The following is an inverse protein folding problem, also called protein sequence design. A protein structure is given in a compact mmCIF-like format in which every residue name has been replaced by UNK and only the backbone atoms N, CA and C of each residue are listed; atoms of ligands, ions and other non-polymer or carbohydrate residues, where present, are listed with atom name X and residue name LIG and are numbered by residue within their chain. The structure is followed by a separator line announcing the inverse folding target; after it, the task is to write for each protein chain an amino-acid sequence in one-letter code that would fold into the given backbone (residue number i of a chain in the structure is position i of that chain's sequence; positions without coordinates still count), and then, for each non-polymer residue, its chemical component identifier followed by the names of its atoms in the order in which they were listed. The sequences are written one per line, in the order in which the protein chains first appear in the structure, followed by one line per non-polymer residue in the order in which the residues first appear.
data_IF_248530964892
#
_entry.id   IF_248530964892
#
_cell.length_a   1.000
_cell.length_b   1.000
_cell.length_c   1.000
_cell.angle_alpha   90.00
_cell.angle_beta   90.00
_cell.angle_gamma   90.00
#
_symmetry.space_group_name_H-M   'P 1'
#
loop_
_entity.id
_entity.type
_entity.pdbx_description
1 polymer ?
#
# COMPACT_ATOMS: atom_id res chain seq x y z
N UNK A 1 41.59 -4.07 -14.84
CA UNK A 1 41.03 -5.50 -14.66
C UNK A 1 39.88 -4.95 -13.23
N UNK A 2 38.74 -4.46 -13.18
CA UNK A 2 37.48 -4.19 -12.42
C UNK A 2 36.49 -3.16 -13.20
N UNK A 3 36.12 -4.42 -14.12
CA UNK A 3 34.51 -4.08 -14.60
C UNK A 3 34.22 -5.66 -15.17
N UNK A 4 33.52 -6.39 -14.55
CA UNK A 4 33.02 -8.03 -15.21
C UNK A 4 32.66 -8.59 -13.69
N UNK A 5 31.77 -7.91 -13.44
CA UNK A 5 31.08 -8.79 -12.49
C UNK A 5 29.65 -8.25 -12.53
N UNK A 6 29.15 -8.42 -13.78
CA UNK A 6 27.24 -8.23 -13.78
C UNK A 6 26.77 -8.44 -14.96
N UNK A 7 27.06 -10.26 -15.56
CA UNK A 7 25.94 -10.89 -16.39
C UNK A 7 26.46 -12.14 -15.62
N UNK A 8 25.16 -13.25 -15.52
CA UNK A 8 25.57 -14.55 -15.15
C UNK A 8 25.10 -14.83 -13.66
N UNK A 9 23.90 -14.81 -13.42
CA UNK A 9 23.28 -15.83 -12.64
C UNK A 9 21.87 -15.80 -12.95
N UNK A 10 21.24 -17.12 -13.25
CA UNK A 10 20.17 -17.93 -14.18
C UNK A 10 18.52 -17.30 -13.61
N UNK A 11 18.26 -17.36 -14.89
CA UNK A 11 16.80 -16.95 -15.19
C UNK A 11 15.90 -17.76 -14.85
N UNK A 12 16.04 -18.68 -13.54
CA UNK A 12 14.82 -19.05 -12.38
C UNK A 12 14.74 -17.91 -10.87
N UNK A 13 15.81 -17.36 -10.90
CA UNK A 13 15.58 -16.64 -9.34
C UNK A 13 15.36 -15.10 -9.35
N UNK A 14 14.93 -14.77 -10.73
CA UNK A 14 14.49 -12.90 -11.14
C UNK A 14 13.06 -12.91 -10.59
N UNK A 15 12.37 -13.78 -9.99
CA UNK A 15 10.79 -13.33 -9.46
C UNK A 15 10.97 -13.30 -8.08
N UNK A 16 11.90 -13.66 -7.53
CA UNK A 16 11.95 -13.32 -6.13
C UNK A 16 12.77 -11.82 -5.69
N UNK A 17 13.21 -11.55 -6.25
CA UNK A 17 14.40 -10.37 -6.32
C UNK A 17 14.01 -8.86 -6.94
N UNK A 18 12.56 -8.99 -7.80
CA UNK A 18 11.73 -7.79 -8.38
C UNK A 18 10.92 -7.71 -7.08
N UNK A 19 9.98 -7.98 -6.09
CA UNK A 19 9.55 -7.92 -4.88
C UNK A 19 10.22 -6.96 -4.04
N UNK A 20 11.75 -7.16 -4.34
CA UNK A 20 12.68 -6.24 -3.06
C UNK A 20 13.27 -4.82 -4.00
N UNK A 21 13.13 -4.77 -4.96
CA UNK A 21 13.86 -3.82 -6.14
C UNK A 21 13.06 -2.64 -6.72
N UNK A 22 12.62 -2.06 -6.11
CA UNK A 22 12.37 -0.18 -6.22
C UNK A 22 12.00 0.40 -4.97
N UNK A 23 13.21 0.58 -4.18
CA UNK A 23 12.85 1.15 -2.56
C UNK A 23 13.23 2.11 -2.30
N UNK A 24 14.57 2.90 -4.16
CA UNK A 24 15.53 3.91 -3.69
C UNK A 24 14.88 5.13 -4.27
N UNK A 25 15.03 6.11 -3.42
CA UNK A 25 15.03 7.59 -2.98
C UNK A 25 15.87 8.28 -2.01
N UNK A 26 17.24 7.47 -1.52
CA UNK A 26 17.61 8.04 -0.48
C UNK A 26 18.49 8.49 -1.78
N UNK A 27 18.45 10.18 -1.70
CA UNK A 27 19.72 10.66 -3.02
C UNK A 27 21.01 9.84 -2.83
N UNK A 28 21.68 10.07 -3.86
CA UNK A 28 22.92 9.52 -4.29
C UNK A 28 24.20 10.02 -3.31
N UNK A 29 23.89 11.31 -2.54
CA UNK A 29 25.02 11.65 -1.92
C UNK A 29 25.13 11.34 -0.65
N UNK A 30 24.10 10.30 -0.16
CA UNK A 30 23.86 9.52 1.06
C UNK A 30 24.52 7.76 1.05
N UNK A 31 25.42 7.38 0.38
CA UNK A 31 26.20 6.45 -0.46
C UNK A 31 25.92 5.53 1.16
N UNK A 32 26.64 5.92 2.00
CA UNK A 32 26.45 5.15 3.74
C UNK A 32 24.81 4.56 3.95
N UNK A 33 24.47 5.28 4.21
CA UNK A 33 22.71 4.70 4.02
C UNK A 33 22.45 3.54 3.28
N UNK A 34 22.94 4.10 1.97
CA UNK A 34 22.34 2.39 1.10
C UNK A 34 23.33 1.52 1.07
N UNK A 35 24.50 1.50 1.60
CA UNK A 35 25.43 0.38 1.89
C UNK A 35 24.74 -0.61 3.01
N UNK A 36 24.21 0.24 4.28
CA UNK A 36 23.52 -0.21 5.07
C UNK A 36 21.96 -0.58 4.96
N UNK A 37 21.02 -0.17 4.21
CA UNK A 37 20.39 -0.92 3.91
C UNK A 37 20.50 -2.09 3.17
N UNK A 38 21.46 -2.20 1.98
CA UNK A 38 21.92 -3.32 1.47
C UNK A 38 22.39 -4.38 2.31
N UNK A 39 22.87 -4.09 3.41
CA UNK A 39 23.32 -5.01 4.33
C UNK A 39 22.35 -5.43 5.31
N UNK A 40 21.20 -4.54 5.69
CA UNK A 40 20.10 -5.51 5.89
C UNK A 40 19.19 -6.26 4.91
N UNK A 41 18.89 -5.69 3.96
CA UNK A 41 17.82 -6.69 2.97
C UNK A 41 19.26 -8.21 2.56
N UNK A 42 20.19 -7.57 2.24
CA UNK A 42 21.08 -9.26 2.13
C UNK A 42 20.70 -10.07 3.25
N UNK A 43 21.62 -9.95 4.93
CA UNK A 43 21.01 -10.60 5.81
C UNK A 43 19.26 -10.78 5.95
N UNK A 44 18.67 -10.08 5.84
CA UNK A 44 16.96 -10.14 5.50
C UNK A 44 16.71 -11.49 4.47
N UNK A 45 17.51 -11.29 3.16
CA UNK A 45 17.12 -12.50 2.51
C UNK A 45 17.76 -13.75 2.77
N UNK A 46 18.76 -13.96 3.45
CA UNK A 46 19.57 -15.09 3.74
C UNK A 46 18.22 -15.66 4.74
N UNK A 47 18.32 -14.87 5.81
CA UNK A 47 17.32 -15.55 6.51
C UNK A 47 16.28 -16.14 6.10
N UNK A 48 15.47 -15.46 4.90
CA UNK A 48 13.93 -15.77 4.41
C UNK A 48 13.62 -16.61 3.80
N UNK A 49 15.11 -17.03 2.81
CA UNK A 49 15.54 -18.14 1.88
C UNK A 49 15.77 -19.63 2.83
N UNK A 50 16.41 -19.13 3.95
CA UNK A 50 16.34 -20.36 5.33
C UNK A 50 14.71 -20.75 5.89
N UNK A 51 14.16 -19.51 5.89
CA UNK A 51 12.50 -19.76 5.87
C UNK A 51 12.08 -20.63 5.05
N UNK A 52 12.11 -20.20 3.71
CA UNK A 52 11.10 -20.94 2.58
C UNK A 52 12.01 -22.41 2.63
N UNK A 53 13.25 -22.46 2.40
CA UNK A 53 13.82 -24.07 2.50
C UNK A 53 13.24 -24.72 3.61
N UNK A 54 13.53 -24.25 5.26
CA UNK A 54 12.37 -25.68 6.51
C UNK A 54 11.28 -25.52 5.87
N UNK A 55 9.98 -25.17 5.44
CA UNK A 55 8.78 -24.76 4.90
C UNK A 55 8.23 -25.75 3.81
N UNK A 56 9.10 -25.48 2.69
CA UNK A 56 9.08 -26.39 1.75
C UNK A 56 9.41 -27.63 1.85
N UNK A 57 10.58 -28.10 3.14
CA UNK A 57 9.94 -29.31 3.72
C UNK A 57 9.61 -29.67 4.34
N UNK A 58 8.57 -28.86 4.78
CA UNK A 58 7.96 -28.95 6.35
C UNK A 58 8.03 -29.18 7.61
N UNK A 59 9.63 -28.25 7.22
CA UNK A 59 10.51 -28.70 8.80
C UNK A 59 9.90 -27.08 9.36
N UNK A 60 10.22 -27.38 10.92
CA UNK A 60 10.35 -26.30 11.83
C UNK A 60 11.55 -25.46 11.59
N UNK A 61 10.95 -23.94 11.07
CA UNK A 61 11.63 -22.94 11.12
C UNK A 61 12.68 -22.84 12.10
N UNK A 62 14.21 -22.95 12.69
CA UNK A 62 14.96 -22.53 13.80
C UNK A 62 15.72 -21.38 13.30
N UNK A 63 15.51 -20.36 14.33
CA UNK A 63 15.91 -19.07 14.32
C UNK A 63 16.65 -18.40 15.67
N UNK A 64 18.21 -18.13 15.49
CA UNK A 64 18.45 -17.27 16.75
C UNK A 64 17.74 -16.32 16.68
N UNK A 65 18.35 -15.78 18.34
CA UNK A 65 17.84 -14.49 18.38
C UNK A 65 18.20 -13.58 17.48
N UNK A 66 19.53 -12.98 17.00
CA UNK A 66 20.38 -12.33 16.11
C UNK A 66 19.44 -12.31 14.76
N UNK A 67 19.64 -13.64 14.11
CA UNK A 67 18.58 -13.72 13.17
C UNK A 67 16.73 -12.78 12.92
N UNK A 68 16.25 -13.30 13.95
CA UNK A 68 15.07 -13.24 14.67
C UNK A 68 14.77 -11.40 14.92
N UNK A 69 15.31 -11.03 15.23
CA UNK A 69 15.61 -9.43 15.68
C UNK A 69 15.91 -8.84 14.24
N UNK A 70 17.12 -8.94 13.35
CA UNK A 70 17.60 -8.54 12.09
C UNK A 70 16.20 -8.91 11.29
N UNK A 71 15.67 -10.06 11.20
CA UNK A 71 14.22 -9.81 10.85
C UNK A 71 12.73 -8.82 10.89
N UNK A 72 12.70 -8.45 12.03
CA UNK A 72 11.80 -7.51 12.89
C UNK A 72 12.68 -5.97 12.20
N UNK A 73 13.98 -5.81 12.62
CA UNK A 73 14.28 -4.67 11.82
C UNK A 73 14.34 -4.41 10.58
N UNK A 74 14.32 -5.50 9.57
CA UNK A 74 14.17 -5.19 8.44
C UNK A 74 12.63 -4.81 8.02
N UNK A 75 11.25 -5.62 8.98
CA UNK A 75 9.99 -5.32 8.69
C UNK A 75 9.90 -4.17 8.99
N UNK A 76 10.38 -3.62 10.13
CA UNK A 76 10.37 -2.19 10.48
C UNK A 76 10.85 -0.91 9.48
N UNK A 77 11.88 -1.35 9.07
CA UNK A 77 12.33 -0.23 8.14
C UNK A 77 11.82 -0.52 7.20
N UNK A 78 11.12 -1.67 6.36
CA UNK A 78 10.52 -1.84 5.29
C UNK A 78 9.01 -0.46 5.34
N UNK A 79 8.30 -0.75 6.29
CA UNK A 79 7.00 -0.31 6.99
C UNK A 79 7.60 1.29 7.55
N UNK A 80 9.05 1.86 7.88
CA UNK A 80 9.39 2.85 8.28
C UNK A 80 9.54 4.31 6.96
N UNK A 81 9.97 3.31 5.91
CA UNK A 81 10.29 3.98 4.45
C UNK A 81 9.23 3.87 3.87
N UNK A 82 8.21 3.84 4.24
CA UNK A 82 6.65 3.81 3.26
C UNK A 82 6.33 5.45 3.26
N UNK A 83 5.95 5.68 1.56
CA UNK A 83 5.43 6.90 1.34
C UNK A 83 4.58 7.55 2.10
N UNK A 84 4.08 7.36 3.06
CA UNK A 84 3.25 7.70 3.86
C UNK A 84 3.65 8.61 4.98
N UNK A 85 4.61 7.31 5.58
CA UNK A 85 5.11 8.07 6.66
C UNK A 85 6.56 9.15 6.71
N UNK A 86 7.21 8.93 4.71
CA UNK A 86 8.02 9.74 4.21
C UNK A 86 7.44 11.33 4.26
N UNK A 87 5.95 11.15 4.11
CA UNK A 87 5.40 12.31 3.77
C UNK A 87 5.30 13.28 4.96
N UNK A 88 5.48 12.40 5.68
CA UNK A 88 5.45 13.45 7.49
C UNK A 88 7.22 14.19 7.50
N UNK A 89 7.81 13.77 6.79
CA UNK A 89 9.39 14.61 6.71
C UNK A 89 9.26 15.47 5.71
N UNK A 90 8.74 15.33 4.76
CA UNK A 90 8.75 15.65 3.27
C UNK A 90 8.13 16.97 3.08
N UNK A 91 8.61 17.92 4.21
CA UNK A 91 7.74 19.66 4.21
C UNK A 91 8.96 19.97 3.99
N UNK A 92 8.81 21.06 3.23
CA UNK A 92 9.79 22.17 2.96
C UNK A 92 8.88 23.49 2.81
N UNK A 93 9.02 24.37 3.43
CA UNK A 93 9.64 24.72 4.53
C UNK A 93 9.24 24.54 6.05
N UNK A 94 9.91 24.35 7.43
CA UNK A 94 9.70 23.67 8.85
C UNK A 94 8.31 24.35 9.33
N UNK A 95 8.15 25.58 8.51
CA UNK A 95 6.69 26.65 9.04
C UNK A 95 5.37 25.64 8.68
N UNK A 96 5.60 24.96 7.15
CA UNK A 96 4.44 24.26 7.14
C UNK A 96 4.08 22.70 7.86
N UNK A 97 4.80 22.10 8.47
CA UNK A 97 4.53 21.37 9.60
C UNK A 97 3.46 21.48 10.34
N UNK A 98 2.27 21.59 10.35
CA UNK A 98 1.12 21.78 11.09
C UNK A 98 0.38 20.12 11.59
N UNK A 99 1.24 19.38 12.32
CA UNK A 99 1.21 18.78 13.09
C UNK A 99 1.09 18.84 14.81
N UNK A 100 0.72 18.02 15.58
CA UNK A 100 0.63 18.40 17.23
C UNK A 100 1.40 18.01 17.64
N UNK A 101 3.18 17.60 16.85
CA UNK A 101 4.18 17.34 17.63
C UNK A 101 4.91 18.35 16.85
N UNK A 102 4.82 19.19 16.32
CA UNK A 102 5.88 20.09 15.63
C UNK A 102 6.36 20.99 16.62
N UNK A 103 6.00 20.91 17.98
CA UNK A 103 6.90 21.78 19.10
C UNK A 103 7.92 20.97 19.36
N UNK A 104 7.89 19.49 19.59
CA UNK A 104 8.89 18.77 19.77
C UNK A 104 9.64 18.00 18.88
N UNK A 105 9.36 18.28 17.31
CA UNK A 105 10.31 17.89 16.32
C UNK A 105 10.87 19.25 16.04
N UNK A 106 10.50 20.41 16.28
CA UNK A 106 11.34 21.56 16.51
C UNK A 106 12.63 21.65 17.19
N UNK A 107 12.36 21.05 18.68
CA UNK A 107 13.39 21.40 19.91
C UNK A 107 14.58 20.45 19.93
N UNK A 108 13.80 19.05 18.37
CA UNK A 108 14.77 17.87 18.40
C UNK A 108 15.70 18.08 17.01
N UNK A 109 15.20 19.14 16.14
CA UNK A 109 16.37 19.55 15.15
C UNK A 109 17.29 20.93 15.71
N UNK A 110 16.90 21.68 16.56
CA UNK A 110 17.95 22.67 17.22
C UNK A 110 18.53 21.87 17.91
N UNK A 111 18.34 21.09 18.85
CA UNK A 111 19.05 19.93 19.39
C UNK A 111 20.54 19.21 18.51
N UNK A 112 19.90 19.03 17.50
CA UNK A 112 20.36 18.10 16.46
C UNK A 112 21.37 18.78 15.68
N UNK A 113 20.95 19.95 15.32
CA UNK A 113 21.59 20.64 14.37
C UNK A 113 21.30 20.94 12.97
N UNK A 114 19.95 20.00 12.52
CA UNK A 114 19.42 20.05 11.87
C UNK A 114 18.42 20.82 11.12
N UNK A 115 18.72 21.10 9.79
CA UNK A 115 17.79 22.39 9.00
C UNK A 115 16.58 22.13 8.45
N UNK A 116 15.93 20.57 8.09
CA UNK A 116 14.77 20.49 7.29
C UNK A 116 14.27 19.14 7.79
N UNK A 117 12.88 19.12 8.56
CA UNK A 117 12.55 18.08 8.99
C UNK A 117 13.11 16.73 8.01
N UNK A 118 13.04 16.68 6.68
CA UNK A 118 13.90 15.39 5.65
C UNK A 118 14.96 15.10 6.39
N UNK A 119 15.88 15.67 7.07
CA UNK A 119 16.80 15.45 8.01
C UNK A 119 16.96 14.43 9.29
N UNK A 120 15.47 14.99 9.75
CA UNK A 120 15.22 13.90 10.96
C UNK A 120 15.18 12.64 10.01
N UNK A 121 14.32 12.21 9.48
CA UNK A 121 14.12 10.97 8.44
C UNK A 121 15.75 10.39 8.25
N UNK A 122 16.36 11.00 7.79
CA UNK A 122 17.26 10.23 7.55
C UNK A 122 18.57 10.15 8.71
N UNK A 123 18.53 11.03 9.98
CA UNK A 123 19.10 10.67 10.74
C UNK A 123 18.43 9.84 11.64
N UNK A 124 17.22 9.27 12.05
CA UNK A 124 16.18 8.91 12.66
C UNK A 124 16.54 7.21 11.37
N UNK A 125 16.52 6.88 10.32
CA UNK A 125 17.36 5.77 9.29
C UNK A 125 18.45 5.54 9.81
N UNK A 126 19.36 6.06 10.11
CA UNK A 126 21.14 5.96 10.44
C UNK A 126 20.91 5.57 11.95
N UNK A 127 20.58 5.91 12.66
CA UNK A 127 20.36 5.37 14.08
C UNK A 127 19.30 3.91 14.28
N UNK A 128 18.65 3.82 13.78
CA UNK A 128 17.68 2.33 13.41
C UNK A 128 19.23 1.29 12.59
N UNK A 129 19.42 1.63 12.11
CA UNK A 129 20.01 1.33 10.77
C UNK A 129 21.33 0.34 11.97
N UNK A 130 22.00 1.55 12.72
CA UNK A 130 23.18 1.26 13.44
C UNK A 130 23.49 0.77 15.14
N UNK A 131 21.64 0.28 15.56
CA UNK A 131 21.49 0.04 16.57
C UNK A 131 21.50 -1.35 16.67
N UNK A 132 22.54 -1.39 17.68
CA UNK A 132 22.61 -3.21 18.27
C UNK A 132 21.23 -3.62 18.94
N UNK A 133 20.77 -4.68 18.78
CA UNK A 133 19.76 -5.04 19.56
C UNK A 133 20.15 -6.16 20.33
N UNK A 134 21.33 -6.62 20.55
CA UNK A 134 21.85 -7.54 21.70
C UNK A 134 21.85 -6.86 22.41
N UNK A 135 22.50 -5.50 22.51
CA UNK A 135 22.72 -4.45 23.89
C UNK A 135 21.65 -4.43 25.13
N UNK A 136 21.67 -4.73 25.99
CA UNK A 136 20.55 -4.85 27.01
C UNK A 136 19.82 -3.59 27.58
N UNK A 137 21.22 -2.20 26.72
CA UNK A 137 19.79 -1.10 26.97
C UNK A 137 19.61 -0.60 25.84
N UNK A 138 19.78 -1.23 24.86
CA UNK A 138 19.59 -0.89 23.52
C UNK A 138 18.22 0.18 23.29
N UNK A 139 16.92 -0.16 23.92
CA UNK A 139 15.90 0.72 24.04
C UNK A 139 16.06 2.23 24.58
N UNK A 140 16.98 2.28 25.26
CA UNK A 140 17.68 3.36 26.00
C UNK A 140 18.40 4.39 25.13
N UNK A 141 19.47 3.50 24.15
CA UNK A 141 20.21 4.05 23.26
C UNK A 141 19.09 4.56 22.04
N UNK A 142 18.40 3.82 21.61
CA UNK A 142 17.59 4.52 20.54
C UNK A 142 16.49 5.40 20.69
N UNK A 143 16.13 5.65 22.03
CA UNK A 143 15.22 6.84 22.54
C UNK A 143 16.11 8.24 22.35
N UNK A 144 17.59 8.17 23.04
CA UNK A 144 18.45 9.22 23.05
C UNK A 144 19.10 9.26 21.29
N UNK A 145 18.79 8.53 20.53
CA UNK A 145 19.76 8.52 19.26
C UNK A 145 19.08 9.30 18.26
N UNK A 146 17.70 8.99 17.72
CA UNK A 146 16.50 9.18 17.06
C UNK A 146 15.37 9.81 17.69
N UNK A 147 14.58 10.42 16.96
CA UNK A 147 13.17 11.08 17.12
C UNK A 147 12.41 10.48 18.09
N UNK A 148 12.39 10.77 19.39
CA UNK A 148 11.51 9.95 20.33
C UNK A 148 10.49 9.44 20.14
N UNK A 149 9.47 9.92 19.14
CA UNK A 149 7.98 9.39 18.87
C UNK A 149 8.24 7.94 18.05
N UNK A 150 9.29 8.30 16.94
CA UNK A 150 9.53 6.92 16.25
C UNK A 150 10.27 6.43 16.88
N UNK A 151 11.42 6.69 17.81
CA UNK A 151 12.09 5.55 18.97
C UNK A 151 11.23 5.04 19.22
N UNK A 152 10.31 5.33 20.03
CA UNK A 152 8.92 4.87 21.14
C UNK A 152 8.27 3.73 19.49
N UNK A 153 7.80 4.57 19.01
CA UNK A 153 7.43 3.30 17.52
C UNK A 153 7.83 2.27 17.41
N UNK A 154 9.23 2.39 16.92
CA UNK A 154 10.35 1.78 16.91
C UNK A 154 9.91 0.10 18.01
N UNK A 155 10.33 0.26 19.40
CA UNK A 155 10.44 -0.44 20.35
C UNK A 155 8.90 -0.87 20.34
N UNK A 156 7.49 -0.36 20.32
CA UNK A 156 6.19 -0.92 20.32
C UNK A 156 6.67 -1.98 19.28
N UNK A 157 6.90 -1.78 18.11
CA UNK A 157 6.48 -2.94 17.04
C UNK A 157 7.73 -3.78 17.34
N UNK A 158 8.88 -3.94 17.90
CA UNK A 158 9.87 -4.75 17.95
C UNK A 158 9.51 -5.64 19.02
N UNK A 159 9.03 -5.50 20.22
CA UNK A 159 8.49 -6.12 21.62
C UNK A 159 7.28 -6.11 21.58
N UNK A 160 6.31 -5.45 21.50
CA UNK A 160 5.16 -5.58 21.51
C UNK A 160 4.46 -6.18 20.56
N UNK A 161 5.06 -7.31 19.70
CA UNK A 161 4.27 -8.18 18.84
C UNK A 161 5.34 -9.66 18.92
N UNK A 162 3.99 -10.28 18.53
CA UNK A 162 4.62 -12.28 17.97
C UNK A 162 5.04 -12.02 16.61
N UNK A 163 5.88 -12.67 15.95
CA UNK A 163 5.81 -12.87 14.43
C UNK A 163 5.65 -14.46 14.16
N UNK A 164 4.90 -14.47 13.05
CA UNK A 164 4.18 -15.78 12.71
C UNK A 164 4.50 -16.16 10.93
N UNK A 165 4.29 -17.27 10.37
CA UNK A 165 4.84 -17.37 9.24
C UNK A 165 3.45 -18.09 8.60
N UNK A 166 2.90 -17.86 6.95
CA UNK A 166 2.07 -18.48 7.28
C UNK A 166 2.16 -19.06 5.40
N UNK A 167 1.75 -19.98 4.91
CA UNK A 167 1.00 -20.01 3.21
C UNK A 167 -0.57 -20.32 3.02
N UNK A 168 -0.65 -20.31 2.12
CA UNK A 168 -1.77 -20.48 1.45
C UNK A 168 -1.48 -22.45 1.76
N UNK A 169 -3.30 -22.87 1.89
CA UNK A 169 -3.67 -23.76 1.93
C UNK A 169 -3.48 -24.22 0.91
N UNK A 170 -4.47 -23.74 -0.44
CA UNK A 170 -4.60 -24.06 -1.66
C UNK A 170 -3.38 -23.45 -2.27
N UNK A 171 -3.21 -24.90 -3.34
CA UNK A 171 -2.03 -24.80 -4.28
C UNK A 171 -2.52 -23.55 -5.39
N UNK A 172 -3.72 -23.30 -5.51
CA UNK A 172 -4.08 -21.91 -6.67
C UNK A 172 -4.20 -20.95 -5.80
N UNK A 173 -4.04 -20.88 -4.64
CA UNK A 173 -4.02 -19.52 -3.66
C UNK A 173 -3.10 -18.93 -3.61
N UNK A 174 -2.57 -17.23 -4.04
CA UNK A 174 -1.40 -16.68 -3.76
C UNK A 174 -2.04 -15.41 -3.37
N UNK A 175 -1.06 -14.83 -2.08
CA UNK A 175 -0.97 -13.43 -1.54
C UNK A 175 -0.48 -12.02 -2.80
N UNK A 176 -1.26 -11.22 -2.17
CA UNK A 176 -1.04 -10.59 -3.53
C UNK A 176 0.07 -9.44 -3.14
N UNK A 177 0.85 -9.59 -3.71
CA UNK A 177 2.48 -8.64 -4.47
C UNK A 177 2.15 -7.26 -4.71
N UNK A 178 2.26 -6.33 -3.43
CA UNK A 178 2.79 -5.13 -3.52
C UNK A 178 3.59 -4.68 -3.58
N UNK A 179 4.06 -3.10 -4.01
CA UNK A 179 5.51 -2.49 -4.21
C UNK A 179 6.05 -1.98 -2.31
N UNK A 180 5.09 -1.94 -1.94
CA UNK A 180 4.54 -1.73 -0.58
C UNK A 180 4.46 -2.56 0.18
N UNK A 181 4.79 -3.98 0.38
CA UNK A 181 4.52 -5.04 0.73
C UNK A 181 4.25 -4.98 1.96
N UNK A 182 3.37 -4.24 2.85
CA UNK A 182 2.65 -4.22 3.87
C UNK A 182 1.53 -3.51 4.17
N UNK A 183 0.91 -3.97 5.46
CA UNK A 183 -0.52 -3.95 5.63
C UNK A 183 -0.66 -3.74 6.86
N UNK A 184 -1.54 -3.17 7.88
CA UNK A 184 -1.92 -2.82 9.06
C UNK A 184 -3.76 -3.44 9.11
N UNK A 185 -4.02 -4.25 9.85
CA UNK A 185 -5.49 -4.52 10.28
C UNK A 185 -5.92 -3.33 11.75
N UNK A 186 -6.42 -2.79 11.75
CA UNK A 186 -7.04 -2.12 12.41
C UNK A 186 -6.50 -1.24 13.24
N UNK A 187 -5.95 -1.33 15.00
CA UNK A 187 -4.98 -0.52 15.54
C UNK A 187 -3.92 -1.11 15.24
N UNK A 188 -3.34 -1.39 13.79
CA UNK A 188 -2.19 -2.73 14.05
C UNK A 188 -2.41 -3.61 15.16
N UNK A 189 -3.24 -4.31 15.03
CA UNK A 189 -3.80 -5.74 15.71
C UNK A 189 -2.95 -6.40 14.86
N UNK A 190 -2.80 -6.75 13.53
CA UNK A 190 -1.89 -7.68 12.74
C UNK A 190 -1.30 -6.58 11.46
N UNK A 191 -0.05 -6.73 11.53
CA UNK A 191 0.91 -6.42 10.28
C UNK A 191 1.11 -7.47 9.39
N UNK A 192 0.47 -7.44 8.16
CA UNK A 192 1.30 -8.39 6.80
C UNK A 192 2.28 -8.24 6.18
N UNK A 193 2.98 -8.83 5.81
CA UNK A 193 4.00 -8.95 4.95
C UNK A 193 4.63 -9.48 4.31
N UNK A 194 3.59 -9.62 2.64
CA UNK A 194 3.61 -10.38 1.86
C UNK A 194 5.77 -10.45 1.08
N UNK A 195 5.73 -11.85 1.57
CA UNK A 195 7.31 -11.88 1.09
C UNK A 195 7.28 -12.63 -0.11
N UNK A 196 6.48 -13.25 -0.65
CA UNK A 196 6.22 -14.46 -1.84
C UNK A 196 4.92 -14.26 -1.76
N UNK A 197 4.19 -14.72 -3.31
CA UNK A 197 2.96 -15.17 -3.56
C UNK A 197 2.33 -16.40 -2.72
N UNK A 198 3.62 -17.29 -1.77
CA UNK A 198 3.27 -18.26 -1.15
C UNK A 198 3.35 -18.03 0.19
N UNK A 199 4.40 -16.95 0.61
CA UNK A 199 4.96 -16.84 1.91
C UNK A 199 4.69 -15.53 3.03
N UNK A 200 4.01 -15.53 3.87
CA UNK A 200 3.62 -14.19 4.31
C UNK A 200 4.51 -14.00 6.18
N UNK A 201 4.80 -13.04 6.37
CA UNK A 201 5.32 -12.38 7.77
C UNK A 201 4.06 -12.17 8.20
N UNK A 202 2.92 -12.02 9.59
CA UNK A 202 2.15 -11.87 10.42
C UNK A 202 3.34 -11.87 11.76
N UNK A 203 3.23 -10.20 11.87
CA UNK A 203 2.96 -9.38 13.19
C UNK A 203 1.96 -8.88 13.77
N UNK A 204 1.83 -10.11 14.82
CA UNK A 204 0.12 -9.69 15.85
C UNK A 204 0.48 -8.97 16.86
N UNK A 205 0.07 -8.09 17.22
CA UNK A 205 0.24 -7.07 18.69
C UNK A 205 -0.47 -8.37 19.68
N UNK A 206 0.63 -7.76 20.44
CA UNK A 206 0.56 -8.68 22.17
C UNK A 206 -1.15 -8.05 22.49
N UNK A 207 -1.74 -6.92 22.09
CA UNK A 207 -2.83 -6.42 23.17
C UNK A 207 -3.93 -6.97 22.30
N UNK A 208 -3.73 -8.48 21.45
CA UNK A 208 -4.78 -9.13 20.99
C UNK A 208 -4.89 -10.06 21.86
N UNK A 209 -4.01 -10.00 23.00
CA UNK A 209 -4.16 -11.22 24.53
C UNK A 209 -5.31 -10.83 25.27
N UNK A 210 -5.64 -9.47 25.34
CA UNK A 210 -7.25 -9.21 25.86
C UNK A 210 -8.57 -9.25 25.02
N UNK A 211 -9.25 -9.99 25.38
CA UNK A 211 -10.20 -10.64 25.37
C UNK A 211 -11.54 -9.38 24.75
N UNK A 212 -11.11 -8.11 25.45
CA UNK A 212 -12.15 -7.28 24.94
C UNK A 212 -11.39 -6.42 23.45
N UNK A 213 -10.25 -6.80 23.33
CA UNK A 213 -9.80 -5.85 22.11
C UNK A 213 -9.81 -6.91 20.80
N UNK A 214 -9.70 -8.69 21.13
CA UNK A 214 -10.28 -9.68 20.35
C UNK A 214 -11.25 -9.25 19.65
N UNK A 215 -12.58 -9.04 19.98
CA UNK A 215 -13.54 -8.67 19.16
C UNK A 215 -14.05 -7.87 18.38
N UNK A 216 -12.51 -7.06 18.25
CA UNK A 216 -12.37 -5.76 17.20
C UNK A 216 -11.46 -6.43 16.54
N UNK A 217 -10.69 -7.38 16.07
CA UNK A 217 -10.53 -7.57 14.96
C UNK A 217 -11.27 -8.92 14.30
N UNK A 218 -11.17 -8.56 12.76
CA UNK A 218 -11.79 -9.16 11.66
C UNK A 218 -10.70 -10.78 11.42
N UNK A 219 -9.87 -11.00 12.07
CA UNK A 219 -8.78 -11.86 11.64
C UNK A 219 -8.65 -12.42 13.02
N UNK A 220 -9.03 -12.38 14.12
CA UNK A 220 -8.74 -12.67 15.51
C UNK A 220 -9.01 -14.51 15.64
N UNK A 221 -9.30 -15.12 15.07
CA UNK A 221 -9.25 -16.67 14.87
C UNK A 221 -8.08 -17.10 13.89
N UNK A 222 -7.09 -15.89 13.51
CA UNK A 222 -5.94 -16.70 13.03
C UNK A 222 -4.75 -17.13 13.82
N UNK A 223 -4.45 -19.12 13.78
CA UNK A 223 -3.51 -19.64 14.54
C UNK A 223 -2.43 -19.20 14.72
N UNK A 224 -2.14 -18.01 15.05
CA UNK A 224 -1.10 -17.16 15.75
C UNK A 224 -0.62 -18.09 16.78
N UNK A 225 0.52 -18.67 16.93
CA UNK A 225 1.11 -19.13 18.55
C UNK A 225 2.76 -18.07 18.53
N UNK A 226 2.56 -17.94 20.00
CA UNK A 226 3.87 -17.66 19.93
C UNK A 226 5.49 -18.50 20.05
N UNK A 227 5.84 -18.15 19.02
CA UNK A 227 7.32 -19.00 18.87
C UNK A 227 7.95 -19.77 20.29
N UNK A 228 8.22 -21.03 19.71
CA UNK A 228 9.00 -21.65 20.85
C UNK A 228 10.55 -20.97 21.40
N UNK A 229 10.89 -21.35 22.51
CA UNK A 229 12.11 -20.68 22.74
C UNK A 229 13.05 -21.69 23.35
N UNK A 230 14.10 -21.97 23.27
CA UNK A 230 15.12 -23.13 24.04
C UNK A 230 15.22 -22.45 24.97
N UNK A 231 15.03 -21.46 26.00
CA UNK A 231 15.35 -21.34 27.57
C UNK A 231 14.06 -20.83 28.51
N UNK A 232 12.31 -21.64 27.94
CA UNK A 232 11.70 -21.19 28.36
C UNK A 232 11.95 -22.13 29.97
N UNK A 233 12.45 -22.53 30.44
CA UNK A 233 13.24 -23.61 31.50
C UNK A 233 14.42 -22.91 32.85
N UNK A 234 14.33 -21.73 32.77
CA UNK A 234 15.72 -20.94 33.93
C UNK A 234 15.21 -19.61 34.29
N UNK A 235 15.49 -19.67 35.85
CA UNK A 235 14.76 -18.70 36.83
C UNK A 235 15.65 -17.50 37.14
N UNK A 236 16.47 -17.11 36.47
CA UNK A 236 17.23 -15.90 36.22
C UNK A 236 17.73 -16.10 34.91
N UNK A 237 17.02 -15.52 33.90
CA UNK A 237 17.27 -14.47 32.31
C UNK A 237 18.07 -13.60 32.40
N UNK A 238 19.37 -13.78 31.21
CA UNK A 238 19.91 -12.91 30.58
C UNK A 238 19.36 -12.94 28.95
N UNK A 239 19.51 -12.01 28.00
CA UNK A 239 19.00 -12.20 26.86
C UNK A 239 20.55 -12.68 26.23
N UNK A 240 20.55 -14.30 26.19
CA UNK A 240 21.73 -14.38 24.78
C UNK A 240 21.89 -14.57 23.41
N UNK A 241 22.67 -13.80 22.63
CA UNK A 241 22.39 -13.96 21.00
C UNK A 241 22.27 -15.67 20.38
N UNK A 242 22.79 -16.61 20.61
CA UNK A 242 22.46 -18.26 20.42
C UNK A 242 21.27 -18.36 20.87
N UNK A 243 20.54 -17.76 21.53
CA UNK A 243 18.99 -18.50 22.21
C UNK A 243 17.96 -18.39 20.63
N UNK A 244 17.44 -19.74 20.86
CA UNK A 244 16.66 -20.65 19.53
C UNK A 244 15.17 -20.27 19.93
N UNK A 245 14.73 -19.60 18.63
CA UNK A 245 13.42 -19.49 18.52
C UNK A 245 13.03 -20.78 17.26
N UNK A 246 11.62 -21.40 17.57
CA UNK A 246 11.01 -22.03 16.37
C UNK A 246 9.95 -21.68 16.23
N UNK A 247 9.82 -21.48 14.73
CA UNK A 247 8.54 -21.25 14.15
C UNK A 247 7.83 -22.52 12.78
N UNK A 248 6.64 -22.78 13.88
CA UNK A 248 6.03 -23.64 12.55
C UNK A 248 5.67 -22.29 11.49
N UNK A 249 4.99 -22.73 10.25
CA UNK A 249 4.17 -22.21 8.90
C UNK A 249 3.04 -22.88 8.93
N UNK A 250 2.36 -21.89 9.74
CA UNK A 250 0.17 -22.38 9.42
C UNK A 250 -0.09 -22.45 8.05
N UNK A 251 -1.13 -22.83 7.45
CA UNK A 251 -1.60 -23.17 6.65
C UNK A 251 -3.00 -21.68 6.90
N UNK A 252 -3.07 -20.92 5.27
CA UNK A 252 -4.13 -19.82 5.69
C UNK A 252 -5.36 -20.78 4.88
N UNK A 253 -6.57 -20.65 4.98
CA UNK A 253 -7.47 -21.28 4.49
C UNK A 253 -7.82 -20.29 3.26
N UNK A 254 -8.34 -20.67 1.62
CA UNK A 254 -9.25 -19.62 0.70
C UNK A 254 -9.60 -18.70 1.40
N UNK A 255 -10.13 -18.66 2.57
CA UNK A 255 -11.41 -17.10 2.98
C UNK A 255 -10.37 -15.92 3.91
N UNK A 256 -9.72 -16.99 4.16
CA UNK A 256 -8.43 -15.76 5.06
C UNK A 256 -7.45 -15.60 4.36
N UNK A 257 -7.05 -16.33 2.83
CA UNK A 257 -6.30 -15.36 1.91
C UNK A 257 -7.25 -14.16 0.79
N UNK A 258 -8.66 -14.07 1.01
CA UNK A 258 -9.22 -13.31 -0.33
C UNK A 258 -9.27 -12.26 1.10
N UNK A 259 -9.62 -12.52 2.33
CA UNK A 259 -9.86 -11.47 3.09
C UNK A 259 -8.37 -10.47 3.35
N UNK A 260 -7.25 -10.90 3.72
CA UNK A 260 -5.67 -10.03 3.36
C UNK A 260 -6.18 -9.52 2.24
N UNK A 261 -5.80 -10.10 0.98
CA UNK A 261 -6.03 -10.42 -0.16
C UNK A 261 -6.69 -8.60 -0.49
N UNK A 262 -8.01 -9.16 0.06
CA UNK A 262 -8.38 -7.66 -0.38
C UNK A 262 -8.18 -6.18 0.85
N UNK A 263 -7.69 -6.47 2.00
CA UNK A 263 -7.01 -5.43 2.52
C UNK A 263 -5.96 -4.90 2.06
N UNK A 264 -5.01 -5.87 1.11
CA UNK A 264 -4.25 -5.14 0.04
C UNK A 264 -4.47 -4.21 -0.71
N UNK A 265 -5.35 -5.02 -1.27
CA UNK A 265 -6.02 -4.31 -2.61
C UNK A 265 -6.77 -2.76 -1.96
N UNK A 266 -7.13 -2.46 -1.15
CA UNK A 266 -7.95 -1.50 -0.83
C UNK A 266 -6.64 -0.45 0.05
N UNK A 267 -5.59 -0.84 0.63
CA UNK A 267 -4.78 0.10 1.16
C UNK A 267 -3.48 0.49 -0.49
N UNK A 268 -3.62 -0.25 -1.14
CA UNK A 268 -2.19 -0.23 -2.55
C UNK A 268 -2.94 -0.10 -3.56
N UNK A 269 -3.97 0.50 -4.11
CA UNK A 269 -4.28 0.31 -5.36
C UNK A 269 -3.49 0.89 -6.33
N UNK A 270 -2.26 1.71 -6.10
CA UNK A 270 -1.56 2.11 -7.21
C UNK A 270 -0.49 1.69 -7.76
N UNK A 271 0.21 0.71 -6.97
CA UNK A 271 1.22 -0.02 -6.70
C UNK A 271 1.64 -1.52 -6.96
N UNK A 272 0.69 -2.19 -6.96
CA UNK A 272 0.73 -3.73 -7.03
C UNK A 272 1.44 -4.19 -8.13
N UNK A 273 2.83 -5.10 -8.08
CA UNK A 273 3.52 -5.69 -8.43
C UNK A 273 3.20 -6.47 -9.61
N UNK A 274 3.16 -6.70 -10.93
CA UNK A 274 2.21 -7.74 -11.91
C UNK A 274 2.65 -9.30 -12.14
N UNK A 275 2.22 -9.69 -11.52
CA UNK A 275 2.63 -11.42 -11.71
C UNK A 275 1.32 -12.18 -12.43
N UNK A 276 1.63 -13.12 -12.88
CA UNK A 276 0.52 -14.00 -13.53
C UNK A 276 -0.93 -14.44 -12.39
N UNK A 277 -0.61 -14.41 -10.93
CA UNK A 277 -1.33 -14.36 -9.79
C UNK A 277 -2.55 -13.35 -10.02
N UNK A 278 -1.97 -11.91 -10.44
CA UNK A 278 -3.12 -10.76 -10.50
C UNK A 278 -4.08 -11.16 -11.71
N UNK A 279 -3.87 -12.38 -12.68
CA UNK A 279 -4.85 -12.54 -13.69
C UNK A 279 -5.82 -13.42 -13.22
N UNK A 280 -5.09 -14.59 -12.38
CA UNK A 280 -5.89 -15.36 -12.07
C UNK A 280 -6.70 -15.04 -10.86
N UNK A 281 -6.41 -14.15 -9.75
CA UNK A 281 -6.96 -13.62 -8.49
C UNK A 281 -8.03 -12.45 -8.52
N UNK A 282 -7.98 -11.58 -9.93
CA UNK A 282 -8.91 -10.77 -10.53
C UNK A 282 -9.85 -11.21 -11.26
N UNK A 283 -9.26 -12.75 -12.10
CA UNK A 283 -10.50 -13.85 -12.72
C UNK A 283 -11.38 -14.34 -11.71
N UNK A 284 -10.73 -14.51 -10.33
CA UNK A 284 -11.77 -15.20 -10.11
C UNK A 284 -12.86 -14.72 -8.75
N UNK A 285 -11.92 -13.34 -8.44
CA UNK A 285 -12.75 -11.55 -7.85
C UNK A 285 -13.90 -11.47 -8.96
N UNK A 286 -13.39 -11.43 -10.69
CA UNK A 286 -14.79 -11.18 -11.42
C UNK A 286 -15.62 -12.52 -11.05
N UNK A 287 -15.16 -13.37 -11.18
CA UNK A 287 -16.09 -14.63 -11.37
C UNK A 287 -17.00 -14.98 -10.06
N UNK A 288 -16.62 -14.67 -8.96
CA UNK A 288 -17.46 -14.89 -7.88
C UNK A 288 -18.40 -14.06 -7.54
N UNK A 289 -19.59 -13.99 -7.77
CA UNK A 289 -20.73 -13.33 -7.49
C UNK A 289 -21.44 -13.29 -5.95
N UNK A 290 -20.12 -12.78 -4.91
CA UNK A 290 -20.70 -13.03 -3.88
C UNK A 290 -20.23 -11.19 -3.26
N UNK A 291 -20.62 -10.55 -3.61
CA UNK A 291 -21.36 -9.23 -3.18
C UNK A 291 -22.25 -9.32 -1.83
N UNK A 292 -21.42 -9.70 -0.61
CA UNK A 292 -21.78 -9.98 0.61
C UNK A 292 -21.82 -8.24 1.08
N UNK A 293 -22.53 -7.94 1.21
CA UNK A 293 -22.54 -6.29 2.39
C UNK A 293 -22.60 -6.96 3.69
N UNK A 294 -21.06 -6.44 4.35
CA UNK A 294 -21.09 -6.45 5.67
C UNK A 294 -21.86 -5.58 6.25
N UNK A 295 -23.29 -5.03 6.06
CA UNK A 295 -23.77 -4.21 6.84
C UNK A 295 -23.63 -4.86 8.52
N UNK A 296 -22.42 -4.19 9.16
CA UNK A 296 -22.34 -3.92 10.38
C UNK A 296 -21.52 -2.56 10.79
N UNK A 297 -22.30 -1.46 11.00
CA UNK A 297 -21.83 -0.52 12.04
C UNK A 297 -20.84 -0.03 12.64
N UNK A 298 -19.79 -1.03 11.87
CA UNK A 298 -18.58 -0.57 12.19
C UNK A 298 -17.53 0.88 10.77
N UNK A 299 -18.20 0.92 10.29
CA UNK A 299 -17.62 1.58 9.15
C UNK A 299 -16.73 2.91 9.28
N UNK A 300 -17.92 4.26 10.47
CA UNK A 300 -17.73 5.30 10.60
C UNK A 300 -16.82 5.78 11.69
N UNK A 301 -16.27 4.77 11.96
CA UNK A 301 -14.69 5.34 12.73
C UNK A 301 -13.56 5.87 11.89
N UNK A 302 -13.52 5.20 10.65
CA UNK A 302 -12.42 5.72 9.34
C UNK A 302 -12.45 7.38 9.00
N UNK A 303 -13.89 8.19 8.90
CA UNK A 303 -14.64 9.00 7.97
C UNK A 303 -13.95 9.88 9.28
N UNK A 304 -13.81 9.94 10.23
CA UNK A 304 -13.63 10.74 11.06
C UNK A 304 -11.89 11.45 11.63
N UNK A 305 -10.85 10.88 10.67
CA UNK A 305 -9.47 10.93 10.56
C UNK A 305 -8.95 11.56 9.21
N UNK A 306 -10.28 11.97 8.61
CA UNK A 306 -10.07 12.46 7.07
C UNK A 306 -10.24 13.71 7.26
N UNK A 307 -10.87 14.33 7.89
CA UNK A 307 -11.33 16.03 8.49
C UNK A 307 -10.65 16.57 8.82
N UNK A 308 -9.05 16.93 8.99
CA UNK A 308 -8.32 17.26 10.28
C UNK A 308 -7.18 18.01 9.35
N UNK A 309 -6.80 17.67 7.98
CA UNK A 309 -5.86 18.18 7.01
C UNK A 309 -6.63 18.82 5.81
N UNK A 310 -6.85 19.74 5.55
CA UNK A 310 -7.53 20.75 4.84
C UNK A 310 -6.55 21.98 4.45
N UNK A 311 -5.68 22.62 3.92
CA UNK A 311 -5.23 23.75 4.26
C UNK A 311 -5.70 24.62 2.94
N UNK A 312 -6.30 25.34 2.56
CA UNK A 312 -7.23 26.32 1.30
C UNK A 312 -5.97 26.38 0.11
N UNK A 313 -6.39 26.76 -0.61
CA UNK A 313 -5.82 26.99 -2.09
C UNK A 313 -5.42 28.49 -2.26
N UNK A 314 -4.11 28.70 -2.36
CA UNK A 314 -4.14 30.43 -2.60
C UNK A 314 -2.31 29.98 -3.46
N UNK A 315 -2.20 30.03 -4.61
CA UNK A 315 -1.41 31.09 -5.57
C UNK A 315 -0.09 29.88 -5.80
N UNK A 316 0.18 30.62 -7.26
CA UNK A 316 0.99 28.96 -8.07
C UNK A 316 2.46 30.10 -7.90
N UNK A 317 3.49 29.09 -8.00
CA UNK A 317 4.82 29.08 -8.58
C UNK A 317 5.94 27.66 -9.21
N UNK A 318 5.92 27.06 -10.13
CA UNK A 318 7.01 26.70 -10.94
C UNK A 318 8.08 25.78 -10.05
N UNK A 319 8.50 24.17 -9.85
CA UNK A 319 9.88 23.94 -9.64
C UNK A 319 9.42 22.82 -9.89
N UNK A 320 10.05 21.97 -11.12
CA UNK A 320 9.95 20.83 -12.16
C UNK A 320 10.90 19.74 -10.62
N UNK A 321 10.50 18.90 -10.37
CA UNK A 321 10.93 16.98 -10.14
C UNK A 321 9.70 16.34 -10.44
N UNK A 322 9.39 15.81 -11.77
CA UNK A 322 8.23 15.28 -11.97
C UNK A 322 8.12 13.90 -11.30
N UNK A 323 7.26 13.73 -10.52
CA UNK A 323 6.88 11.98 -10.48
C UNK A 323 5.89 12.13 -11.70
N UNK A 324 6.20 10.81 -11.90
CA UNK A 324 5.84 9.76 -13.64
C UNK A 324 4.31 9.60 -13.19
N UNK A 325 4.14 10.74 -13.44
CA UNK A 325 1.95 10.94 -13.36
C UNK A 325 2.02 9.68 -14.32
N UNK A 326 0.98 8.82 -13.92
CA UNK A 326 0.24 8.06 -15.60
C UNK A 326 -0.71 9.09 -16.31
N UNK A 327 -0.65 8.63 -17.33
CA UNK A 327 -1.30 9.08 -18.59
C UNK A 327 -3.37 9.37 -18.00
N UNK A 328 -3.46 8.28 -17.58
CA UNK A 328 -4.82 8.35 -16.92
C UNK A 328 -5.13 9.44 -15.96
N UNK A 329 -3.69 9.94 -15.04
CA UNK A 329 -4.20 10.66 -13.94
C UNK A 329 -3.77 11.96 -14.23
N UNK A 330 -2.79 12.91 -15.69
CA UNK A 330 -2.52 13.50 -15.92
C UNK A 330 -3.88 13.89 -16.99
N UNK A 331 -4.70 13.17 -18.06
CA UNK A 331 -5.95 13.54 -18.22
C UNK A 331 -7.05 14.05 -17.56
N UNK A 332 -7.27 12.97 -16.23
CA UNK A 332 -8.13 13.25 -15.17
C UNK A 332 -7.70 14.79 -14.80
N UNK A 333 -6.76 14.81 -14.34
CA UNK A 333 -6.42 16.35 -13.82
C UNK A 333 -6.95 17.65 -15.16
N UNK A 334 -6.62 17.27 -16.23
CA UNK A 334 -6.76 18.42 -17.08
C UNK A 334 -8.27 18.23 -17.45
N UNK A 335 -9.03 17.20 -17.41
CA UNK A 335 -10.45 16.83 -17.69
C UNK A 335 -11.04 17.81 -16.40
N UNK A 336 -10.43 17.63 -14.90
CA UNK A 336 -11.25 18.57 -13.90
C UNK A 336 -10.88 19.88 -14.12
N UNK A 337 -9.61 20.13 -14.72
CA UNK A 337 -9.48 21.45 -14.28
C UNK A 337 -10.36 22.67 -15.72
N UNK A 338 -10.88 21.93 -16.46
CA UNK A 338 -11.81 22.03 -17.53
C UNK A 338 -13.13 22.56 -16.85
N UNK A 339 -13.07 21.35 -16.42
CA UNK A 339 -14.94 21.12 -15.59
C UNK A 339 -14.79 22.29 -14.42
N UNK A 340 -14.39 22.37 -13.59
CA UNK A 340 -14.28 23.45 -12.92
C UNK A 340 -14.21 25.14 -13.35
N UNK A 341 -13.96 25.02 -14.62
CA UNK A 341 -13.67 26.72 -15.38
C UNK A 341 -15.68 26.64 -15.97
N UNK A 342 -15.79 25.47 -16.49
CA UNK A 342 -17.66 25.59 -16.83
C UNK A 342 -18.34 25.48 -15.96
N UNK A 343 -18.67 26.77 -15.60
CA UNK A 343 -19.92 26.60 -13.90
C UNK A 343 -21.09 25.41 -14.20
N UNK A 344 -21.63 25.38 -15.58
CA UNK A 344 -22.90 24.44 -15.58
C UNK A 344 -22.46 22.88 -15.63
N UNK A 345 -20.92 22.38 -15.38
CA UNK A 345 -20.81 21.55 -15.42
C UNK A 345 -20.46 20.89 -13.78
N UNK A 346 -20.11 21.99 -13.14
CA UNK A 346 -19.83 22.39 -12.07
C UNK A 346 -21.44 21.98 -11.06
N UNK A 347 -22.50 22.65 -11.80
CA UNK A 347 -23.84 22.24 -11.49
C UNK A 347 -23.93 20.79 -11.70
N UNK A 348 -23.56 20.16 -12.46
CA UNK A 348 -23.94 19.10 -13.15
C UNK A 348 -23.92 18.43 -11.81
N UNK A 349 -22.31 17.72 -11.63
CA UNK A 349 -21.71 17.73 -10.72
C UNK A 349 -22.01 17.67 -9.32
N UNK A 350 -22.73 18.96 -8.71
CA UNK A 350 -23.81 19.40 -7.34
C UNK A 350 -24.48 18.48 -7.49
N UNK A 351 -25.10 17.63 -8.58
CA UNK A 351 -27.13 17.30 -9.32
C UNK A 351 -26.52 15.65 -8.45
N UNK A 352 -25.68 15.05 -8.44
CA UNK A 352 -25.04 13.67 -8.10
C UNK A 352 -24.29 14.35 -6.30
N UNK A 353 -23.93 15.16 -6.32
CA UNK A 353 -23.55 15.61 -5.01
C UNK A 353 -23.64 17.01 -4.56
N UNK A 354 -25.26 17.50 -3.76
CA UNK A 354 -25.37 18.90 -3.74
C UNK A 354 -24.69 19.76 -2.55
N UNK A 355 -24.21 18.82 -1.54
CA UNK A 355 -23.15 19.22 -0.56
C UNK A 355 -21.78 19.49 -0.99
N UNK A 356 -20.90 18.71 -1.86
CA UNK A 356 -19.83 18.39 -2.40
C UNK A 356 -18.94 20.10 -2.60
N UNK A 357 -17.96 19.77 -1.74
CA UNK A 357 -16.94 20.93 -2.10
C UNK A 357 -16.43 20.69 -3.17
N UNK A 358 -15.49 21.63 -3.33
CA UNK A 358 -14.36 21.17 -4.92
C UNK A 358 -13.46 20.15 -4.59
N UNK A 359 -13.04 20.28 -2.96
CA UNK A 359 -11.73 19.07 -2.76
C UNK A 359 -12.63 17.91 -3.06
N UNK A 360 -13.74 17.32 -2.50
CA UNK A 360 -14.74 16.58 -2.97
C UNK A 360 -14.66 16.16 -4.38
N UNK A 361 -14.65 17.00 -5.61
CA UNK A 361 -14.59 16.78 -6.99
C UNK A 361 -13.50 16.38 -7.20
N UNK A 362 -12.27 17.15 -6.27
CA UNK A 362 -10.97 16.23 -7.10
C UNK A 362 -10.30 14.90 -6.54
N UNK A 363 -11.05 14.44 -5.35
CA UNK A 363 -10.93 13.53 -4.94
C UNK A 363 -11.66 12.01 -6.04
N UNK A 364 -13.25 12.76 -6.16
CA UNK A 364 -13.75 11.97 -7.16
C UNK A 364 -13.49 11.62 -8.30
N UNK A 365 -12.25 12.28 -8.83
CA UNK A 365 -11.77 12.68 -9.86
C UNK A 365 -10.69 12.00 -10.06
N UNK A 366 -9.58 11.52 -8.53
CA UNK A 366 -8.74 10.87 -8.54
C UNK A 366 -9.42 9.47 -8.58
N UNK A 367 -10.61 8.97 -7.78
CA UNK A 367 -11.35 7.71 -8.20
C UNK A 367 -11.69 7.18 -9.17
N UNK A 368 -12.24 8.32 -10.06
CA UNK A 368 -12.46 7.74 -11.66
C UNK A 368 -11.04 7.53 -12.34
N UNK A 369 -10.29 8.52 -11.97
CA UNK A 369 -8.27 8.08 -12.69
C UNK A 369 -8.10 6.71 -12.89
N UNK A 370 -8.21 6.42 -11.24
CA UNK A 370 -7.89 4.79 -10.82
C UNK A 370 -8.85 3.71 -11.90
N UNK A 371 -10.19 4.31 -11.97
CA UNK A 371 -10.95 3.55 -12.50
C UNK A 371 -10.50 2.94 -14.02
N UNK A 372 -10.06 4.41 -14.57
CA UNK A 372 -9.22 4.57 -16.01
C UNK A 372 -8.09 3.31 -16.23
N UNK A 373 -7.21 3.71 -15.03
CA UNK A 373 -6.21 2.77 -14.66
C UNK A 373 -6.25 1.62 -14.97
N UNK A 374 -7.21 0.98 -14.31
CA UNK A 374 -7.71 -0.35 -14.05
C UNK A 374 -7.98 -0.97 -15.25
N UNK A 375 -9.23 -0.18 -16.23
CA UNK A 375 -9.20 -0.58 -17.42
C UNK A 375 -8.17 -0.84 -18.52
N UNK A 376 -7.41 0.15 -18.43
CA UNK A 376 -5.97 0.03 -18.98
C UNK A 376 -5.23 -1.32 -18.79
N UNK A 377 -4.82 -1.16 -17.09
CA UNK A 377 -4.41 -2.56 -16.89
C UNK A 377 -4.89 -4.15 -17.64
N UNK A 378 -6.52 -3.73 -16.94
CA UNK A 378 -6.94 -4.91 -17.59
C UNK A 378 -7.01 -5.62 -18.71
N UNK A 379 -6.81 -4.21 -19.97
CA UNK A 379 -6.99 -4.74 -21.12
C UNK A 379 -5.55 -4.97 -21.87
N UNK A 380 -4.62 -4.43 -21.29
CA UNK A 380 -2.97 -5.18 -21.69
C UNK A 380 -3.10 -6.32 -20.68
N UNK A 381 -3.42 -6.63 -19.52
CA UNK A 381 -3.62 -8.05 -19.27
C UNK A 381 -4.23 -9.18 -19.95
N UNK A 382 -5.39 -8.75 -20.46
CA UNK A 382 -6.12 -9.96 -21.24
C UNK A 382 -5.45 -10.11 -22.74
N UNK A 383 -4.79 -8.87 -23.43
CA UNK A 383 -4.10 -8.80 -24.11
C UNK A 383 -3.05 -10.14 -24.27
N UNK A 384 -2.09 -10.29 -23.00
CA UNK A 384 -1.22 -10.64 -23.06
C UNK A 384 -1.34 -12.30 -22.63
N UNK A 385 -2.57 -12.61 -21.89
CA UNK A 385 -2.91 -13.39 -21.15
C UNK A 385 -3.25 -14.09 -22.23
N UNK A 386 -2.80 -16.24 -21.97
CA UNK A 386 -3.54 -17.12 -22.81
C UNK A 386 -4.89 -17.43 -22.63
N UNK A 387 -6.01 -16.72 -21.65
CA UNK A 387 -7.56 -16.76 -22.17
C UNK A 387 -7.87 -17.18 -22.91
N UNK A 388 -8.91 -18.27 -23.22
CA UNK A 388 -9.57 -17.84 -24.53
C UNK A 388 -10.72 -16.62 -24.47
N UNK A 389 -11.06 -16.60 -25.78
CA UNK A 389 -11.42 -15.56 -25.82
C UNK A 389 -13.15 -14.86 -25.19
N UNK A 390 -13.75 -15.94 -24.67
CA UNK A 390 -14.71 -16.20 -23.97
C UNK A 390 -14.53 -15.80 -22.49
N UNK A 391 -13.58 -16.36 -22.41
CA UNK A 391 -13.05 -15.59 -20.78
C UNK A 391 -12.57 -14.26 -20.81
N UNK A 392 -11.60 -13.99 -21.58
CA UNK A 392 -11.41 -12.69 -21.74
C UNK A 392 -12.57 -11.70 -21.87
N UNK A 393 -13.89 -12.32 -22.73
CA UNK A 393 -15.08 -10.88 -22.64
C UNK A 393 -15.80 -11.54 -20.90
N UNK A 394 -15.84 -13.01 -20.36
CA UNK A 394 -15.96 -12.63 -19.25
C UNK A 394 -15.83 -11.58 -17.89
N UNK A 395 -14.47 -11.54 -18.50
CA UNK A 395 -13.76 -10.10 -17.34
C UNK A 395 -14.22 -9.03 -17.83
N UNK A 396 -14.11 -8.43 -19.17
CA UNK A 396 -14.53 -7.34 -19.27
C UNK A 396 -15.84 -6.96 -19.05
N UNK A 397 -16.84 -8.16 -19.02
CA UNK A 397 -18.14 -7.91 -18.41
C UNK A 397 -18.28 -7.26 -17.11
N UNK A 398 -17.23 -8.15 -16.10
CA UNK A 398 -17.59 -8.36 -14.52
C UNK A 398 -16.70 -7.07 -14.33
N UNK A 399 -15.85 -6.72 -15.22
CA UNK A 399 -15.29 -5.59 -14.92
C UNK A 399 -16.27 -3.93 -15.26
N UNK A 400 -17.32 -3.87 -16.46
CA UNK A 400 -18.17 -3.34 -16.48
C UNK A 400 -19.34 -3.61 -15.54
N UNK A 401 -19.52 -4.57 -14.93
CA UNK A 401 -20.81 -5.12 -14.42
C UNK A 401 -20.23 -4.07 -12.72
N UNK A 402 -18.52 -4.60 -12.41
CA UNK A 402 -18.16 -3.48 -11.15
C UNK A 402 -18.31 -1.76 -10.98
N UNK A 403 -18.04 -1.54 -12.51
CA UNK A 403 -18.06 0.11 -12.73
C UNK A 403 -19.17 0.74 -12.42
N UNK A 404 -20.19 -0.14 -12.91
CA UNK A 404 -21.77 0.27 -12.97
C UNK A 404 -22.25 0.33 -11.50
N UNK A 405 -21.60 -0.41 -10.45
CA UNK A 405 -21.69 -0.48 -9.16
C UNK A 405 -21.39 0.51 -8.22
N UNK A 406 -20.09 1.19 -8.94
CA UNK A 406 -19.96 2.28 -8.22
C UNK A 406 -20.70 3.74 -8.21
N UNK A 407 -20.58 4.90 -7.03
CA UNK A 407 -20.83 5.96 -7.53
C UNK A 407 -21.16 6.45 -8.51
N UNK A 408 -22.18 7.07 -8.69
CA UNK A 408 -22.70 7.59 -10.27
C UNK A 408 -21.90 8.93 -10.48
N UNK A 409 -21.45 9.99 -9.68
CA UNK A 409 -20.34 10.97 -9.83
C UNK A 409 -19.02 10.03 -10.54
N UNK A 410 -18.93 9.39 -9.59
CA UNK A 410 -17.24 8.83 -10.18
C UNK A 410 -17.64 8.15 -11.72
N UNK A 411 -18.34 7.39 -11.92
CA UNK A 411 -18.76 7.20 -13.46
C UNK A 411 -19.33 7.89 -14.15
N UNK A 412 -19.66 8.75 -14.31
CA UNK A 412 -19.49 9.85 -14.50
C UNK A 412 -18.91 10.67 -15.47
N UNK A 413 -17.66 11.26 -14.09
CA UNK A 413 -16.45 11.46 -14.43
C UNK A 413 -15.51 10.71 -15.03
N UNK A 414 -15.78 8.98 -14.82
CA UNK A 414 -14.94 7.97 -15.86
C UNK A 414 -15.11 7.97 -16.93
N UNK A 415 -16.38 8.13 -17.26
CA UNK A 415 -16.83 8.75 -18.73
C UNK A 415 -15.84 9.61 -19.63
N UNK A 416 -16.08 10.95 -18.69
CA UNK A 416 -15.29 11.38 -19.54
C UNK A 416 -14.17 11.78 -19.42
N UNK A 417 -13.13 11.06 -17.97
CA UNK A 417 -11.87 11.09 -18.56
C UNK A 417 -11.58 9.98 -19.95
N UNK A 418 -12.19 8.49 -19.93
CA UNK A 418 -11.92 7.77 -21.34
C UNK A 418 -12.14 8.55 -22.54
N UNK A 419 -12.85 9.43 -22.80
CA UNK A 419 -13.63 10.13 -23.83
C UNK A 419 -12.49 10.84 -24.62
N UNK A 420 -11.82 11.51 -23.42
CA UNK A 420 -10.50 12.64 -23.41
C UNK A 420 -8.94 12.06 -23.65
N UNK A 421 -9.07 10.53 -23.67
CA UNK A 421 -7.93 9.62 -23.34
C UNK A 421 -7.01 9.51 -25.15
N UNK A 422 -8.08 9.84 -25.76
CA UNK A 422 -7.56 9.88 -27.08
C UNK A 422 -6.96 11.10 -27.54
N UNK A 423 -7.41 12.34 -26.84
CA UNK A 423 -7.08 13.77 -27.20
C UNK A 423 -5.79 14.02 -26.65
N UNK A 424 -4.75 12.84 -26.54
CA UNK A 424 -3.65 13.23 -25.81
C UNK A 424 -2.60 12.19 -26.77
N UNK A 425 -1.52 12.81 -27.15
CA UNK A 425 -0.37 12.23 -27.86
C UNK A 425 0.01 10.72 -27.06
N UNK A 426 0.12 9.86 -27.88
CA UNK A 426 0.76 8.13 -26.98
C UNK A 426 2.12 8.32 -27.05
N UNK A 427 2.91 8.92 -27.44
CA UNK A 427 4.25 8.87 -26.73
C UNK A 427 4.73 9.84 -26.18
N UNK A 428 3.99 11.43 -26.28
CA UNK A 428 3.74 12.49 -24.46
C UNK A 428 2.71 12.58 -24.66
N UNK A 429 1.58 11.72 -23.55
CA UNK A 429 0.72 11.97 -23.08
C UNK A 429 0.72 13.64 -22.38
N UNK A 430 1.56 14.70 -22.30
CA UNK A 430 1.79 15.95 -21.74
C UNK A 430 1.02 16.73 -23.01
N UNK A 431 1.56 15.93 -23.97
CA UNK A 431 0.92 17.18 -25.27
C UNK A 431 -0.57 16.63 -25.15
N UNK A 432 -1.49 17.80 -25.39
CA UNK A 432 -2.82 17.84 -25.83
C UNK A 432 -2.94 17.71 -27.28
N UNK A 433 -3.45 16.87 -28.20
CA UNK A 433 -3.44 17.21 -29.65
C UNK A 433 -4.92 17.64 -30.19
N UNK A 434 -5.73 17.25 -29.20
CA UNK A 434 -7.05 18.26 -29.46
C UNK A 434 -7.72 18.38 -28.32
N UNK A 435 -8.74 19.78 -28.35
CA UNK A 435 -9.81 19.93 -27.88
C UNK A 435 -10.67 18.72 -26.87
N UNK A 436 -10.55 19.48 -25.32
CA UNK A 436 -11.07 17.97 -24.37
C UNK A 436 -12.57 18.15 -24.69
N UNK A 437 -13.13 17.04 -25.04
CA UNK A 437 -14.78 17.19 -24.75
C UNK A 437 -14.89 16.63 -23.51
N UNK A 438 -15.95 18.05 -23.07
CA UNK A 438 -15.99 18.06 -21.23
C UNK A 438 -17.71 17.51 -21.51
N UNK A 439 -18.79 17.92 -22.35
CA UNK A 439 -19.53 17.23 -22.42
C UNK A 439 -19.98 16.18 -22.66
N UNK A 440 -20.95 15.27 -22.33
CA UNK A 440 -21.28 14.20 -23.47
C UNK A 440 -22.37 13.25 -23.06
N UNK A 441 -23.01 12.94 -23.51
CA UNK A 441 -24.21 11.73 -23.32
C UNK A 441 -24.62 11.34 -22.16
N UNK A 442 -23.55 11.32 -21.06
CA UNK A 442 -24.11 11.10 -19.70
C UNK A 442 -24.57 12.17 -18.72
N UNK A 443 -24.58 13.33 -19.25
CA UNK A 443 -24.58 14.87 -18.79
C UNK A 443 -26.53 14.61 -18.65
N UNK A 444 -27.12 13.99 -19.61
CA UNK A 444 -27.94 13.98 -19.52
C UNK A 444 -28.86 13.52 -18.29
N UNK A 445 -28.01 12.07 -17.60
CA UNK A 445 -28.45 11.26 -16.32
C UNK A 445 -28.22 12.00 -15.49
N UNK A 446 -27.43 13.02 -15.22
CA UNK A 446 -27.28 13.75 -14.31
C UNK A 446 -28.55 14.78 -13.12
N UNK A 447 -28.86 14.78 -13.96
CA UNK A 447 -30.72 15.00 -13.18
C UNK A 447 -31.62 14.06 -12.74
N UNK A 448 -31.88 12.99 -13.62
CA UNK A 448 -32.26 11.91 -13.36
C UNK A 448 -32.15 11.20 -12.34
N UNK A 449 -30.48 11.08 -11.58
CA UNK A 449 -29.82 10.45 -10.80
C UNK A 449 -29.81 11.54 -9.73
N UNK A 450 -29.80 12.41 -9.73
CA UNK A 450 -30.00 13.51 -8.69
C UNK A 450 -31.28 13.41 -7.93
N UNK A 451 -32.27 13.18 -8.69
CA UNK A 451 -33.38 13.64 -8.25
C UNK A 451 -33.88 12.12 -7.93
N UNK A 452 -33.96 11.08 -8.54
CA UNK A 452 -33.69 9.25 -8.26
C UNK A 452 -32.27 8.23 -8.10
N UNK A 453 -31.52 8.26 -7.81
CA UNK A 453 -30.42 7.57 -7.52
C UNK A 453 -30.58 6.29 -7.18
N UNK A 454 -31.49 5.32 -8.76
CA UNK A 454 -31.40 4.18 -9.07
C UNK A 454 -30.22 3.74 -10.11
N UNK A 455 -29.83 2.43 -9.47
CA UNK A 455 -28.44 1.93 -9.92
C UNK A 455 -29.03 1.41 -11.54
N UNK A 456 -30.63 1.29 -11.82
CA UNK A 456 -30.56 0.91 -13.54
C UNK A 456 -29.95 2.67 -14.09
N UNK A 457 -30.03 3.12 -13.85
CA UNK A 457 -30.05 4.83 -14.32
C UNK A 457 -28.08 4.93 -14.51
N UNK A 458 -27.51 4.88 -13.63
CA UNK A 458 -26.26 4.19 -13.70
C UNK A 458 -25.69 3.40 -14.60
N UNK A 459 -26.55 2.08 -14.74
CA UNK A 459 -25.91 1.31 -15.67
C UNK A 459 -26.26 1.73 -17.16
N UNK A 460 -27.39 2.71 -17.27
CA UNK A 460 -28.19 3.08 -18.97
C UNK A 460 -27.14 4.07 -19.21
N UNK A 461 -26.83 5.06 -18.15
CA UNK A 461 -25.39 5.81 -18.16
C UNK A 461 -23.83 5.86 -18.79
N UNK A 462 -24.05 4.37 -18.57
CA UNK A 462 -22.56 3.51 -18.42
C UNK A 462 -22.63 2.87 -19.37
N UNK A 463 -23.57 2.32 -20.68
CA UNK A 463 -23.82 1.81 -21.26
C UNK A 463 -24.01 2.38 -22.82
N UNK A 464 -24.75 3.55 -22.47
CA UNK A 464 -25.53 4.91 -23.92
C UNK A 464 -23.87 5.39 -23.93
N UNK A 465 -23.28 5.49 -22.97
CA UNK A 465 -21.74 6.61 -23.09
C UNK A 465 -20.47 5.23 -23.50
N UNK A 466 -21.26 4.26 -23.82
CA UNK A 466 -20.12 3.45 -24.08
C UNK A 466 -20.08 2.43 -25.33
N UNK A 467 -21.24 2.56 -25.73
CA UNK A 467 -21.87 2.09 -26.96
C UNK A 467 -21.38 3.39 -28.27
#
# INVERSE_FOLDING_TARGET
MKREINVYWNIENTMTTQSLVDLYQVPNDKNDLNEKLSTLEYQATNILSKARNAFNQQQILELTRMERDTLRKFLFIKKYRHSEFHHRYNHNPTQKYNISDHHRMTEYMKRKHLQHPEDIWFDNLRGLLDLDLEDSDWGRKIMNNIYPDDAAFFIIQVQGSFMAFCTPESVDDEFVMTRNAHIAEGQEYHSFFPISPRLMIILRSNLLRDASIQKRSILDDLPIQVSRSSYTAHVDWKPLSEHRFFFSCFKLSPTHVSIINQLLRNEHTTSIIHDSTYTKASATYLREDRGRRHSSNKGRLYEQRVKKNTPSPGRSRRGKKSSKLHMAQYVAIKVGSQLIQKRHMLQLYQLFRPEAAIKSLWHDIDQASKMVLMRIKTDVALHNSSLSYTEKETVKLNRQKLFMNLPAERVWLYLKICRNMSKFDKDDFKMQISALEIEGIEDGYAKLIGDSPKQELIRDMYLHATT
#
